data_IF_857616954942
#
_entry.id   IF_857616954942
#
_cell.length_a   1.000
_cell.length_b   1.000
_cell.length_c   1.000
_cell.angle_alpha   90.00
_cell.angle_beta   90.00
_cell.angle_gamma   90.00
#
_symmetry.space_group_name_H-M   'P 1'
#
loop_
_entity.id
_entity.type
_entity.pdbx_description
1 polymer ?
#
# COMPACT_ATOMS: atom_id res chain seq x y z
N UNK A 1 -12.18 -7.08 6.90
CA UNK A 1 -12.51 -6.22 5.77
C UNK A 1 -13.32 -6.48 4.78
N UNK A 2 -15.37 -5.77 4.55
CA UNK A 2 -15.52 -6.15 3.82
C UNK A 2 -15.61 -5.66 2.02
N UNK A 3 -14.89 -5.36 2.16
CA UNK A 3 -13.89 -5.28 0.43
C UNK A 3 -12.64 -4.87 1.13
N UNK A 4 -11.68 -5.53 -0.05
CA UNK A 4 -10.62 -6.21 -0.41
C UNK A 4 -9.88 -6.49 -1.44
N UNK A 5 -8.55 -5.22 -2.12
CA UNK A 5 -8.51 -5.55 -3.18
C UNK A 5 -6.86 -5.60 -2.80
N UNK A 6 -6.12 -6.51 -3.82
CA UNK A 6 -4.91 -7.01 -3.48
C UNK A 6 -4.26 -6.23 -5.16
N UNK A 7 -3.21 -5.71 -5.32
CA UNK A 7 -2.04 -4.92 -6.42
C UNK A 7 -0.98 -6.17 -6.06
N UNK A 8 -0.94 -6.65 -7.32
CA UNK A 8 0.97 -7.47 -7.02
C UNK A 8 1.56 -7.19 -8.38
N UNK A 9 2.60 -7.29 -7.92
CA UNK A 9 3.80 -6.68 -9.45
C UNK A 9 3.62 -8.39 -9.75
N UNK A 10 4.38 -8.48 -10.85
CA UNK A 10 4.27 -10.12 -11.86
C UNK A 10 5.23 -10.78 -11.36
N UNK A 11 6.14 -10.11 -10.61
CA UNK A 11 7.19 -11.08 -9.88
C UNK A 11 7.01 -11.86 -8.80
N UNK A 12 5.87 -11.28 -7.61
CA UNK A 12 5.30 -11.46 -6.46
C UNK A 12 6.24 -11.15 -5.15
N UNK A 13 6.87 -10.44 -5.16
CA UNK A 13 8.24 -9.92 -4.15
C UNK A 13 7.17 -9.46 -3.03
N UNK A 14 5.81 -8.71 -3.09
CA UNK A 14 5.46 -7.87 -2.34
C UNK A 14 4.17 -7.99 -2.96
N UNK A 15 2.88 -7.30 -2.04
CA UNK A 15 1.60 -6.87 -2.61
C UNK A 15 1.27 -5.81 -1.86
N UNK A 16 0.61 -4.79 -2.42
CA UNK A 16 -0.31 -3.99 -1.73
C UNK A 16 -1.97 -4.38 -1.25
N UNK A 17 -2.57 -3.98 -0.23
CA UNK A 17 -3.48 -4.13 -0.31
C UNK A 17 -4.73 -3.03 0.43
N UNK A 18 -5.79 -2.67 -0.48
CA UNK A 18 -6.25 -1.73 -0.44
C UNK A 18 -7.62 -1.98 0.76
N UNK A 19 -8.00 -1.92 2.03
CA UNK A 19 -8.99 -2.46 2.65
C UNK A 19 -10.13 -1.37 3.00
N UNK A 20 -10.96 -1.53 2.88
CA UNK A 20 -12.51 -0.90 3.42
C UNK A 20 -12.77 -0.78 4.49
N UNK A 21 -13.52 0.28 5.39
CA UNK A 21 -13.81 0.43 6.27
C UNK A 21 -15.27 -0.62 6.46
N UNK A 22 -14.88 -0.84 7.52
CA UNK A 22 -15.90 -2.08 8.69
C UNK A 22 -15.62 -2.47 9.92
N UNK A 23 -16.01 -3.62 10.67
CA UNK A 23 -15.84 -3.82 11.84
C UNK A 23 -14.68 -4.04 12.61
N UNK A 24 -13.41 -4.22 11.93
CA UNK A 24 -12.04 -4.21 11.90
C UNK A 24 -11.12 -2.64 11.76
N UNK A 25 -11.73 -1.75 10.88
CA UNK A 25 -11.21 -0.41 10.89
C UNK A 25 -12.34 0.83 10.43
N UNK A 26 -12.44 1.81 10.67
CA UNK A 26 -12.97 2.79 10.71
C UNK A 26 -12.66 3.64 9.20
N UNK A 27 -11.74 3.29 8.82
CA UNK A 27 -11.08 4.06 7.65
C UNK A 27 -10.45 3.24 6.88
N UNK A 28 -10.44 3.55 5.53
CA UNK A 28 -9.47 2.99 4.30
C UNK A 28 -8.28 2.94 4.65
N UNK A 29 -7.63 1.54 4.59
CA UNK A 29 -6.17 1.23 4.87
C UNK A 29 -5.51 0.97 3.65
N UNK A 30 -4.53 1.04 2.98
CA UNK A 30 -3.94 0.76 2.09
C UNK A 30 -2.38 0.31 2.83
N UNK A 31 -1.92 -1.16 2.51
CA UNK A 31 -0.92 -1.76 3.23
C UNK A 31 0.34 -2.42 1.78
N UNK A 32 1.20 -2.08 2.60
CA UNK A 32 2.38 -2.80 2.00
C UNK A 32 2.64 -4.11 2.42
N UNK A 33 2.58 -5.60 2.10
CA UNK A 33 3.00 -6.53 2.43
C UNK A 33 4.52 -7.37 1.79
N UNK A 34 5.20 -7.69 2.26
CA UNK A 34 6.12 -8.27 1.51
C UNK A 34 5.82 -9.46 1.36
N UNK A 35 6.87 -10.50 0.65
CA UNK A 35 6.34 -11.91 0.49
C UNK A 35 6.20 -13.36 1.45
N UNK A 36 7.62 -12.49 2.59
CA UNK A 36 7.81 -13.14 3.97
C UNK A 36 6.59 -12.47 5.12
N UNK A 37 5.85 -11.79 4.86
CA UNK A 37 4.94 -11.25 6.16
C UNK A 37 5.79 -9.50 6.50
N UNK A 38 7.59 -9.73 6.28
CA UNK A 38 8.21 -8.66 6.67
C UNK A 38 8.68 -8.52 5.51
N UNK A 39 9.46 -7.04 5.14
CA UNK A 39 8.43 -5.93 6.40
C UNK A 39 7.18 -5.61 5.75
N UNK A 40 6.26 -4.93 7.15
CA UNK A 40 4.55 -5.22 6.59
C UNK A 40 4.76 -3.51 7.36
N UNK A 41 4.03 -2.78 6.02
CA UNK A 41 3.46 -1.46 6.96
C UNK A 41 1.81 -0.77 6.43
N UNK A 42 1.41 0.23 7.23
CA UNK A 42 0.38 0.86 6.71
C UNK A 42 0.96 1.73 6.35
N UNK A 43 0.86 2.16 4.53
CA UNK A 43 1.47 3.45 3.85
C UNK A 43 0.43 4.54 3.41
N UNK A 44 -1.05 4.09 4.01
CA UNK A 44 -1.77 5.33 3.63
C UNK A 44 -3.30 5.12 4.20
N UNK A 45 -3.90 6.07 4.31
CA UNK A 45 -5.01 6.03 5.36
C UNK A 45 -6.33 7.08 5.21
N UNK A 46 -7.43 6.95 4.55
CA UNK A 46 -8.37 7.65 4.27
C UNK A 46 -10.02 7.31 4.93
N UNK A 47 -10.05 8.99 5.41
CA UNK A 47 -11.63 8.55 5.87
C UNK A 47 -13.05 8.17 4.94
N UNK A 48 -12.67 8.65 3.49
CA UNK A 48 -13.17 8.49 2.38
C UNK A 48 -12.41 7.92 1.26
N UNK A 49 -13.19 7.26 0.80
CA UNK A 49 -12.46 6.38 -0.47
C UNK A 49 -12.17 7.53 -1.92
N UNK A 50 -10.28 7.80 -1.91
CA UNK A 50 -9.91 8.73 -2.52
C UNK A 50 -9.56 7.53 -3.80
N UNK A 51 -9.68 7.26 -4.72
CA UNK A 51 -9.35 6.53 -5.46
C UNK A 51 -7.90 7.33 -6.29
N UNK A 52 -8.32 8.00 -6.75
CA UNK A 52 -6.36 8.66 -7.28
C UNK A 52 -5.75 8.78 -6.77
N UNK A 53 -5.83 9.37 -5.16
CA UNK A 53 -4.76 9.02 -3.93
C UNK A 53 -3.96 7.70 -3.90
N UNK A 54 -5.23 6.46 -4.21
CA UNK A 54 -4.74 5.28 -4.17
C UNK A 54 -3.78 4.84 -5.34
N UNK A 55 -4.36 4.76 -6.55
CA UNK A 55 -3.86 4.94 -7.98
C UNK A 55 -2.67 5.30 -8.27
N UNK A 56 -2.43 6.80 -7.48
CA UNK A 56 -1.20 7.81 -7.13
C UNK A 56 -0.45 6.45 -6.63
N UNK A 57 -0.36 6.18 -5.04
CA UNK A 57 0.61 5.17 -4.33
C UNK A 57 0.99 4.14 -5.09
N UNK A 58 0.08 3.18 -6.16
CA UNK A 58 0.33 2.05 -6.82
C UNK A 58 0.99 2.26 -7.86
N UNK A 59 1.38 3.72 -8.29
CA UNK A 59 1.71 4.04 -9.73
C UNK A 59 3.48 4.34 -9.04
N UNK A 60 3.62 5.04 -7.90
CA UNK A 60 4.57 5.26 -7.55
C UNK A 60 5.54 4.32 -7.36
N UNK A 61 4.50 3.31 -6.17
CA UNK A 61 5.29 2.04 -5.73
C UNK A 61 6.02 0.95 -6.69
N UNK A 62 4.96 0.90 -7.99
CA UNK A 62 5.70 0.43 -9.45
C UNK A 62 6.89 1.51 -9.63
N UNK A 63 7.34 1.95 -9.73
CA UNK A 63 8.03 2.99 -10.44
C UNK A 63 8.87 2.58 -9.48
N UNK A 64 8.90 2.64 -8.05
CA UNK A 64 10.37 2.53 -7.02
C UNK A 64 10.95 0.89 -7.59
N UNK A 65 9.81 0.52 -7.69
CA UNK A 65 10.37 -1.39 -7.80
C UNK A 65 11.03 -1.55 -9.05
N UNK A 66 10.37 -0.75 -10.07
CA UNK A 66 11.27 -0.69 -11.21
C UNK A 66 12.38 -0.09 -11.34
N UNK A 67 12.41 0.58 -10.29
CA UNK A 67 14.39 1.33 -10.54
C UNK A 67 14.99 0.90 -9.62
N UNK A 68 14.74 -0.68 -8.59
CA UNK A 68 15.11 -1.64 -8.03
C UNK A 68 15.14 -1.32 -6.18
N UNK A 69 14.26 -0.63 -5.85
CA UNK A 69 14.17 -0.11 -4.58
C UNK A 69 14.29 -1.09 -3.93
N UNK A 70 14.60 -1.46 -2.49
CA UNK A 70 13.97 -2.38 -1.59
C UNK A 70 13.09 -1.93 -1.36
N UNK A 71 12.10 -3.52 -1.23
CA UNK A 71 11.06 -3.39 -0.29
C UNK A 71 10.42 -2.17 1.06
N UNK A 72 11.66 -1.94 1.76
CA UNK A 72 11.86 -1.23 2.93
C UNK A 72 11.73 0.27 2.28
N UNK A 73 12.60 0.61 1.49
CA UNK A 73 12.76 1.61 1.24
C UNK A 73 11.35 2.18 0.29
N UNK A 74 10.65 1.33 -0.51
CA UNK A 74 9.47 1.52 -1.17
C UNK A 74 8.40 1.98 -0.01
N UNK A 75 8.35 1.43 1.14
CA UNK A 75 7.49 1.37 2.66
C UNK A 75 7.86 3.04 2.84
N UNK A 76 9.28 3.30 3.25
CA UNK A 76 9.28 4.38 3.74
C UNK A 76 9.02 5.66 2.88
N UNK A 77 9.17 5.66 1.59
CA UNK A 77 8.61 6.51 0.66
C UNK A 77 6.72 7.01 0.51
N UNK A 78 6.41 5.73 0.77
CA UNK A 78 5.22 5.73 0.49
C UNK A 78 4.26 6.18 1.75
N UNK A 79 4.77 5.78 2.77
CA UNK A 79 4.28 6.11 4.14
C UNK A 79 4.56 8.05 4.27
N UNK A 80 5.07 8.31 3.46
CA UNK A 80 5.64 10.09 3.32
C UNK A 80 4.54 10.67 2.39
N UNK A 81 4.66 9.75 1.74
CA UNK A 81 3.52 10.47 -0.03
C UNK A 81 1.92 10.39 1.30
N UNK A 82 1.44 9.16 1.59
CA UNK A 82 0.71 9.20 2.49
C UNK A 82 0.65 9.45 3.67
N UNK A 83 1.26 10.60 4.18
CA UNK A 83 1.22 11.18 5.28
C UNK A 83 0.99 10.28 6.40
N UNK A 84 1.81 9.32 6.56
CA UNK A 84 1.90 8.32 7.43
C UNK A 84 3.45 8.34 8.36
N UNK A 85 4.20 9.40 7.90
CA UNK A 85 5.87 9.65 8.33
C UNK A 85 5.59 10.56 9.80
#
# INVERSE_FOLDING_TARGET
FPVQVRFTPAHERFHLALCSPGDVSQVWVLVLVNAGGEPFAVVQVQRRFAPEAVSHSLALAASLDAQGYSVNDIIHILMAEGGQA
#
